data_IF_934294488763
#
_entry.id   IF_934294488763
#
_cell.length_a   1.000
_cell.length_b   1.000
_cell.length_c   1.000
_cell.angle_alpha   90.00
_cell.angle_beta   90.00
_cell.angle_gamma   90.00
#
_symmetry.space_group_name_H-M   'P 1'
#
loop_
_entity.id
_entity.type
_entity.pdbx_description
1 polymer ?
#
# COMPACT_ATOMS: atom_id res chain seq x y z
N UNK A 1 -9.66 11.08 -18.17
CA UNK A 1 -8.32 10.16 -17.88
C UNK A 1 -7.40 10.83 -18.17
N UNK A 2 -7.16 11.68 -18.32
CA UNK A 2 -6.24 12.75 -18.02
C UNK A 2 -5.98 13.23 -16.51
N UNK A 3 -7.39 13.30 -15.99
CA UNK A 3 -7.55 14.44 -14.76
C UNK A 3 -7.03 13.83 -13.26
N UNK A 4 -7.31 12.27 -13.18
CA UNK A 4 -6.54 11.52 -12.48
C UNK A 4 -5.34 11.44 -11.92
N UNK A 5 -4.59 11.39 -13.24
CA UNK A 5 -3.27 10.96 -13.31
C UNK A 5 -2.54 12.22 -13.00
N UNK A 6 -2.87 14.07 -13.38
CA UNK A 6 -2.93 15.17 -13.20
C UNK A 6 -2.68 15.17 -11.69
N UNK A 7 -4.05 15.00 -10.94
CA UNK A 7 -4.62 14.94 -9.17
C UNK A 7 -3.00 14.20 -8.27
N UNK A 8 -2.93 12.93 -9.11
CA UNK A 8 -1.92 11.89 -8.15
C UNK A 8 -0.67 13.00 -8.65
N UNK A 9 0.01 13.48 -9.20
CA UNK A 9 1.04 13.78 -9.80
C UNK A 9 1.23 15.37 -8.65
N UNK A 10 -0.01 16.08 -8.51
CA UNK A 10 -0.17 17.19 -7.85
C UNK A 10 0.35 16.48 -6.61
N UNK A 11 -0.31 15.90 -6.19
CA UNK A 11 -0.90 15.24 -4.72
C UNK A 11 0.35 14.59 -3.92
N UNK A 12 1.50 13.74 -5.01
CA UNK A 12 2.41 13.06 -4.26
C UNK A 12 3.76 14.15 -4.11
N UNK A 13 4.59 13.32 -3.42
CA UNK A 13 6.17 13.67 -3.21
C UNK A 13 6.96 13.33 -4.69
N UNK A 14 7.96 14.08 -4.88
CA UNK A 14 9.14 13.71 -5.93
C UNK A 14 9.58 12.25 -5.39
N UNK A 15 10.13 11.16 -6.86
CA UNK A 15 10.20 10.17 -5.65
C UNK A 15 11.63 10.22 -5.30
N UNK A 16 12.64 11.71 -5.33
CA UNK A 16 13.30 11.76 -4.90
C UNK A 16 13.43 11.86 -3.37
N UNK A 17 12.19 12.22 -2.67
CA UNK A 17 11.99 12.78 -1.80
C UNK A 17 11.53 11.58 -0.67
N UNK A 18 11.77 10.72 -0.76
CA UNK A 18 11.46 9.50 -0.34
C UNK A 18 12.27 9.99 1.24
N UNK A 19 11.43 9.82 2.52
CA UNK A 19 11.91 10.04 3.85
C UNK A 19 12.26 9.02 4.76
N UNK A 20 12.87 9.44 5.82
CA UNK A 20 13.96 8.26 6.09
C UNK A 20 12.11 8.15 7.81
N UNK A 21 11.27 8.77 8.05
CA UNK A 21 10.56 9.13 8.97
C UNK A 21 9.19 8.75 8.26
N UNK A 22 8.49 7.81 9.27
CA UNK A 22 7.00 7.60 8.99
C UNK A 22 5.67 8.70 9.23
N UNK A 23 5.45 9.44 8.23
CA UNK A 23 3.82 10.00 9.13
C UNK A 23 2.78 9.18 9.39
N UNK A 24 2.66 8.36 8.67
CA UNK A 24 1.16 7.30 9.36
C UNK A 24 1.78 6.39 9.85
N UNK A 25 0.60 5.80 10.32
CA UNK A 25 1.26 4.15 11.07
C UNK A 25 0.02 3.17 11.68
N UNK A 26 0.17 2.22 11.84
CA UNK A 26 -0.87 1.36 12.65
C UNK A 26 -1.26 1.55 13.43
N UNK A 27 0.03 2.11 14.63
CA UNK A 27 -0.42 2.84 15.74
C UNK A 27 -1.03 4.06 15.78
N UNK A 28 -1.47 4.70 14.76
CA UNK A 28 -2.45 5.80 14.84
C UNK A 28 -3.68 5.83 15.47
N UNK A 29 -4.39 4.40 15.14
CA UNK A 29 -5.66 3.79 16.26
C UNK A 29 -5.15 3.93 17.22
N UNK A 30 -4.34 3.46 17.69
CA UNK A 30 -3.75 2.72 18.87
C UNK A 30 -2.26 3.49 19.60
N UNK A 31 -2.46 4.52 20.00
CA UNK A 31 -1.33 5.26 20.59
C UNK A 31 -0.72 4.41 22.00
N UNK A 32 -1.55 3.87 22.81
CA UNK A 32 -1.00 3.02 23.66
C UNK A 32 -1.05 1.83 23.42
N UNK A 33 -0.46 1.31 22.11
CA UNK A 33 0.13 0.16 21.68
C UNK A 33 1.39 0.05 21.73
N UNK A 34 2.23 -1.20 22.16
CA UNK A 34 3.74 -1.11 22.45
C UNK A 34 4.49 -1.06 21.36
N UNK A 35 5.35 -0.40 20.93
CA UNK A 35 6.37 -0.02 19.57
C UNK A 35 7.16 -0.77 19.84
N UNK A 36 8.19 -1.41 18.83
CA UNK A 36 8.90 -2.34 18.42
C UNK A 36 10.10 -1.07 19.23
N UNK A 37 10.90 -1.46 20.54
CA UNK A 37 12.24 -0.86 20.65
C UNK A 37 13.61 -1.05 19.60
N UNK A 38 13.51 -0.97 18.06
CA UNK A 38 14.40 -1.11 17.19
C UNK A 38 14.17 -0.01 16.25
N UNK A 39 15.17 0.06 15.29
CA UNK A 39 15.14 0.71 13.83
C UNK A 39 14.27 0.16 13.35
N UNK A 40 13.28 1.01 12.36
CA UNK A 40 12.44 0.45 11.52
C UNK A 40 14.05 -0.02 10.01
N UNK A 41 12.60 -1.15 9.70
CA UNK A 41 13.22 -1.57 8.40
C UNK A 41 12.66 -1.06 7.13
N UNK A 42 13.41 -0.67 6.16
CA UNK A 42 13.02 0.15 5.10
C UNK A 42 12.59 -0.75 3.95
N UNK A 43 11.42 -0.51 3.27
CA UNK A 43 10.35 -1.08 2.75
C UNK A 43 10.35 -0.34 1.55
N UNK A 44 9.36 -0.90 0.44
CA UNK A 44 8.92 -0.02 -0.58
C UNK A 44 7.79 -0.68 -1.05
N UNK A 45 6.39 -0.12 -1.47
CA UNK A 45 5.83 -0.69 -2.24
C UNK A 45 5.38 -0.16 -3.52
N UNK A 46 4.57 -1.09 -4.49
CA UNK A 46 4.18 -0.20 -5.68
C UNK A 46 2.69 0.10 -5.35
N UNK A 47 1.89 1.03 -5.32
CA UNK A 47 0.32 1.48 -5.64
C UNK A 47 0.13 1.15 -7.08
N UNK A 48 0.06 0.48 -7.84
CA UNK A 48 -0.15 0.52 -9.31
C UNK A 48 -1.40 0.78 -9.81
N UNK A 49 -1.44 2.10 -10.33
CA UNK A 49 -2.94 2.30 -10.96
C UNK A 49 -3.20 2.13 -12.56
N UNK A 50 -3.63 1.31 -12.24
CA UNK A 50 -3.96 0.44 -13.80
C UNK A 50 -5.32 1.32 -14.99
N UNK A 51 -4.75 2.06 -15.75
CA UNK A 51 -5.87 2.81 -16.53
C UNK A 51 -6.11 2.23 -17.84
N UNK A 52 -7.43 1.42 -16.76
CA UNK A 52 -8.36 0.99 -18.06
C UNK A 52 -9.37 1.82 -18.57
N UNK A 53 -10.06 1.13 -19.81
CA UNK A 53 -11.08 2.32 -20.40
C UNK A 53 -12.26 2.21 -19.68
N UNK A 54 -12.61 1.44 -19.00
CA UNK A 54 -13.57 1.45 -17.95
C UNK A 54 -14.11 1.95 -17.01
N UNK A 55 -12.60 2.40 -16.53
CA UNK A 55 -11.86 3.18 -15.06
C UNK A 55 -11.32 2.77 -14.35
N UNK A 56 -9.84 3.43 -13.56
CA UNK A 56 -8.93 2.77 -13.09
C UNK A 56 -9.57 2.15 -12.15
N UNK A 57 -8.58 1.13 -11.79
CA UNK A 57 -8.13 0.31 -11.17
C UNK A 57 -6.98 0.19 -9.99
N UNK A 58 -6.49 -0.36 -9.06
CA UNK A 58 -5.52 -1.24 -8.00
C UNK A 58 -5.19 -2.50 -8.23
N UNK A 59 -4.26 -2.94 -8.78
CA UNK A 59 -3.56 -4.18 -8.89
C UNK A 59 -3.16 -4.75 -7.06
N UNK A 60 -3.67 -5.48 -6.34
CA UNK A 60 -3.14 -5.87 -4.95
C UNK A 60 -3.03 -7.43 -5.22
N UNK A 61 -2.31 -7.87 -4.51
CA UNK A 61 -1.34 -9.57 -4.26
C UNK A 61 -2.46 -9.94 -2.88
N UNK A 62 -2.70 -11.20 -2.97
CA UNK A 62 -2.94 -12.04 -1.90
C UNK A 62 -1.78 -12.85 -1.53
N UNK A 63 -1.29 -12.91 -0.33
CA UNK A 63 0.08 -13.37 0.09
C UNK A 63 -0.34 -15.17 0.19
N UNK A 64 0.43 -15.96 -0.03
CA UNK A 64 0.45 -17.17 -0.10
C UNK A 64 -0.35 -17.58 1.65
N UNK A 65 -1.28 -18.65 1.23
CA UNK A 65 -1.27 -19.44 2.64
C UNK A 65 -0.09 -19.87 3.29
N UNK A 66 0.84 -20.02 2.64
CA UNK A 66 1.99 -20.93 3.54
C UNK A 66 3.07 -20.99 3.74
N UNK A 67 2.98 -19.43 3.51
CA UNK A 67 4.12 -18.44 4.15
C UNK A 67 3.98 -18.32 6.13
N UNK A 68 5.03 -18.06 6.88
CA UNK A 68 5.00 -18.82 8.22
C UNK A 68 4.39 -17.28 8.92
N UNK A 69 4.18 -15.85 8.22
CA UNK A 69 4.00 -14.67 8.57
C UNK A 69 2.54 -14.32 7.68
N UNK A 70 1.79 -13.55 8.00
CA UNK A 70 0.59 -12.78 7.27
C UNK A 70 0.01 -13.60 6.28
N UNK A 71 -0.54 -14.80 6.35
CA UNK A 71 -1.43 -15.65 5.41
C UNK A 71 -2.69 -15.34 4.78
N UNK A 72 -2.64 -15.34 3.16
CA UNK A 72 -3.71 -14.68 2.90
C UNK A 72 -3.92 -13.03 2.79
N UNK A 73 -3.26 -12.38 3.95
CA UNK A 73 -2.99 -11.26 3.67
C UNK A 73 -3.13 -10.49 2.24
N UNK A 74 -4.26 -9.32 2.22
CA UNK A 74 -4.30 -8.45 0.49
C UNK A 74 -3.24 -7.50 0.99
N UNK A 75 -2.03 -7.07 0.01
CA UNK A 75 -0.76 -5.98 -0.46
C UNK A 75 -0.66 -5.49 -1.44
N UNK A 76 -0.21 -4.47 -1.82
CA UNK A 76 0.55 -4.17 -2.68
C UNK A 76 1.64 -4.93 -3.00
N UNK A 77 2.10 -5.12 -4.37
CA UNK A 77 3.37 -5.44 -4.74
C UNK A 77 4.16 -4.91 -3.66
N UNK A 78 5.40 -5.45 -3.02
CA UNK A 78 6.35 -4.94 -2.53
C UNK A 78 7.06 -5.58 -1.52
N UNK A 79 8.09 -4.84 -0.76
CA UNK A 79 9.12 -5.43 -0.11
C UNK A 79 10.10 -5.13 0.83
N UNK A 80 11.14 -5.66 1.17
CA UNK A 80 12.72 -4.86 1.57
C UNK A 80 13.27 -3.90 0.57
N UNK A 81 14.18 -2.72 0.90
CA UNK A 81 15.03 -2.70 -0.01
C UNK A 81 16.29 -3.43 -0.08
N UNK A 82 16.89 -3.80 -1.27
CA UNK A 82 18.27 -4.21 -0.91
C UNK A 82 19.29 -2.89 -0.80
N UNK A 83 20.86 -3.11 -0.67
CA UNK A 83 21.66 -2.06 0.15
C UNK A 83 22.24 -1.60 -1.77
N UNK A 84 21.46 -0.13 -1.53
CA UNK A 84 21.77 0.96 -2.63
C UNK A 84 20.60 0.47 -3.61
N UNK A 85 19.39 0.21 -3.05
CA UNK A 85 17.76 0.69 -4.09
C UNK A 85 17.98 1.51 -3.52
N UNK A 86 17.05 2.53 -4.49
CA UNK A 86 16.22 3.42 -4.06
C UNK A 86 14.59 2.99 -4.36
N UNK A 87 13.79 3.36 -3.24
CA UNK A 87 12.48 3.03 -3.21
C UNK A 87 11.80 2.76 -4.41
N UNK A 88 11.96 3.33 -5.52
CA UNK A 88 11.31 3.24 -6.56
C UNK A 88 12.00 1.79 -7.35
N UNK A 89 13.14 1.59 -7.45
CA UNK A 89 14.02 0.23 -7.32
C UNK A 89 13.23 -1.23 -7.32
N UNK A 90 13.21 -0.82 -5.46
CA UNK A 90 12.20 -2.12 -4.44
C UNK A 90 11.49 -1.84 -5.12
N UNK A 91 10.35 -1.05 -5.08
CA UNK A 91 9.03 -1.14 -5.46
C UNK A 91 8.60 -1.87 -7.09
N UNK A 92 9.58 -1.52 -7.80
CA UNK A 92 9.77 -2.39 -9.42
C UNK A 92 10.37 -3.43 -9.26
N UNK A 93 11.18 -4.24 -9.05
CA UNK A 93 11.80 -5.31 -8.69
C UNK A 93 10.76 -6.21 -8.00
N UNK A 94 9.88 -5.79 -7.28
CA UNK A 94 9.17 -6.98 -6.63
C UNK A 94 7.98 -7.11 -6.85
N UNK A 95 7.45 -5.81 -7.20
CA UNK A 95 6.76 -6.10 -8.56
C UNK A 95 6.31 -7.21 -9.48
N UNK A 96 8.15 -6.66 -10.12
CA UNK A 96 8.37 -8.03 -11.20
C UNK A 96 8.19 -9.30 -10.61
N UNK A 97 8.98 -9.60 -9.36
CA UNK A 97 9.35 -10.75 -8.59
C UNK A 97 7.65 -11.54 -8.31
N UNK A 98 6.97 -10.73 -7.48
CA UNK A 98 5.98 -11.42 -6.88
C UNK A 98 4.59 -11.78 -8.05
N UNK A 99 4.43 -10.95 -8.92
CA UNK A 99 3.37 -10.33 -10.04
C UNK A 99 3.62 -10.33 -11.74
N UNK A 100 5.26 -10.41 -12.15
CA UNK A 100 5.46 -10.43 -13.15
C UNK A 100 5.42 -8.98 -14.03
N UNK A 101 5.21 -8.15 -13.09
CA UNK A 101 4.57 -6.53 -13.79
C UNK A 101 5.60 -5.96 -14.69
N UNK A 102 5.73 -6.25 -15.67
CA UNK A 102 6.99 -6.11 -16.73
C UNK A 102 6.75 -4.21 -16.38
N UNK A 103 8.18 -3.37 -15.97
CA UNK A 103 8.25 -1.80 -16.11
C UNK A 103 8.15 -1.28 -16.46
N UNK A 104 7.94 -2.24 -18.58
CA UNK A 104 7.62 -1.42 -19.54
C UNK A 104 5.92 -0.63 -19.10
N UNK A 105 5.50 -1.41 -18.82
CA UNK A 105 3.91 -0.90 -18.56
C UNK A 105 3.72 0.29 -17.38
N UNK A 106 4.87 0.65 -16.56
CA UNK A 106 4.68 1.03 -15.60
C UNK A 106 5.74 2.52 -15.57
N UNK A 107 4.90 3.63 -15.11
CA UNK A 107 4.99 4.95 -14.69
C UNK A 107 5.50 5.44 -13.22
N UNK A 108 6.08 5.28 -12.61
CA UNK A 108 5.77 6.10 -11.54
C UNK A 108 5.76 7.57 -11.52
N UNK A 109 4.97 8.20 -10.72
CA UNK A 109 4.62 9.05 -10.45
C UNK A 109 4.91 10.08 -9.46
N UNK A 110 4.67 9.61 -8.26
CA UNK A 110 5.54 10.08 -6.88
C UNK A 110 5.48 9.15 -5.90
N UNK A 111 6.02 9.32 -4.83
CA UNK A 111 5.49 9.12 -3.54
C UNK A 111 4.38 9.47 -2.98
N UNK A 112 3.86 8.34 -1.82
CA UNK A 112 2.93 8.81 -0.89
C UNK A 112 3.70 8.63 0.57
N UNK A 113 2.61 8.89 1.47
CA UNK A 113 3.52 9.00 2.69
C UNK A 113 3.81 7.64 2.96
N UNK A 114 5.08 8.00 4.06
CA UNK A 114 5.79 6.82 4.56
C UNK A 114 4.99 6.44 5.54
N UNK A 115 4.86 4.77 5.61
CA UNK A 115 4.30 4.49 7.07
C UNK A 115 4.75 3.38 7.11
N UNK A 116 4.36 3.44 9.26
CA UNK A 116 4.91 2.61 10.04
C UNK A 116 4.56 1.25 10.36
N UNK A 117 4.54 0.22 9.98
CA UNK A 117 4.15 -1.13 10.06
C UNK A 117 4.26 -1.71 11.40
N UNK A 118 3.12 -2.61 12.85
CA UNK A 118 3.11 -3.12 13.56
C UNK A 118 4.74 -4.16 13.49
N UNK A 119 4.82 -4.55 12.30
CA UNK A 119 6.15 -5.77 11.95
C UNK A 119 7.81 -4.63 12.33
N UNK A 120 7.44 -3.41 12.44
CA UNK A 120 8.79 -2.46 12.29
C UNK A 120 9.41 -2.61 10.92
N UNK A 121 8.57 -2.50 9.90
CA UNK A 121 8.60 -1.45 8.66
C UNK A 121 8.45 -0.08 8.32
N UNK A 122 9.35 0.83 7.83
CA UNK A 122 9.43 1.71 7.29
C UNK A 122 8.79 1.48 5.58
N UNK A 123 8.00 1.36 4.96
CA UNK A 123 6.99 1.51 3.99
C UNK A 123 6.78 3.00 3.64
N UNK A 124 7.94 3.31 2.27
CA UNK A 124 7.86 3.76 1.29
C UNK A 124 6.57 3.91 0.17
N UNK A 125 5.44 4.15 -0.16
CA UNK A 125 4.39 3.56 -1.10
C UNK A 125 4.58 4.43 -2.59
N UNK A 126 5.29 4.50 -3.48
CA UNK A 126 5.31 4.34 -4.63
C UNK A 126 4.01 4.32 -5.59
N UNK A 127 3.52 5.58 -5.93
CA UNK A 127 2.64 5.52 -6.89
C UNK A 127 2.92 5.34 -8.25
N UNK A 128 2.58 4.58 -9.17
CA UNK A 128 2.76 5.06 -10.52
C UNK A 128 1.32 4.79 -11.58
N UNK A 129 1.21 4.79 -12.28
CA UNK A 129 0.42 4.92 -13.48
C UNK A 129 0.99 3.34 -14.51
N UNK A 130 -0.06 2.64 -14.59
CA UNK A 130 -0.11 1.58 -15.40
C UNK A 130 -0.71 1.25 -16.43
N UNK A 131 0.13 1.31 -17.84
CA UNK A 131 -0.49 0.91 -19.12
C UNK A 131 -1.31 -0.45 -19.45
N UNK A 132 -2.38 -0.61 -19.65
CA UNK A 132 -3.49 -2.04 -19.56
C UNK A 132 -2.41 -2.63 -20.66
N UNK A 133 -2.60 -4.39 -20.86
CA UNK A 133 -1.90 -4.95 -21.99
C UNK A 133 -0.60 -5.83 -21.36
N UNK A 134 -0.45 -5.64 -19.99
CA UNK A 134 0.28 -6.57 -19.30
C UNK A 134 -0.44 -8.46 -19.24
N UNK A 135 0.65 -9.11 -19.09
CA UNK A 135 0.24 -10.56 -18.40
C UNK A 135 0.75 -10.75 -16.91
N UNK A 136 0.30 -10.76 -16.11
CA UNK A 136 0.50 -11.09 -14.93
C UNK A 136 0.79 -12.75 -14.83
N UNK A 137 2.02 -13.14 -14.04
CA UNK A 137 2.65 -14.20 -13.49
C UNK A 137 2.99 -14.48 -11.95
N UNK A 138 2.24 -14.70 -11.01
CA UNK A 138 2.13 -14.76 -9.72
C UNK A 138 3.45 -15.90 -9.33
N UNK A 139 4.43 -15.44 -8.43
CA UNK A 139 5.28 -16.91 -7.58
C UNK A 139 4.50 -17.29 -6.98
N UNK A 140 3.86 -18.54 -7.43
CA UNK A 140 2.86 -19.35 -6.40
C UNK A 140 3.14 -19.34 -4.33
N UNK A 141 4.90 -19.30 -4.61
CA UNK A 141 5.51 -19.58 -3.00
C UNK A 141 4.99 -18.24 -2.24
N UNK A 142 4.94 -17.25 -3.13
CA UNK A 142 5.11 -16.09 -2.19
C UNK A 142 3.48 -15.27 -2.42
N UNK A 143 3.10 -15.34 -3.43
CA UNK A 143 1.58 -15.29 -3.99
C UNK A 143 0.50 -15.78 -4.28
N UNK A 144 -0.34 -16.35 -3.66
CA UNK A 144 -1.76 -17.47 -4.04
C UNK A 144 -2.19 -16.45 -5.10
N UNK A 145 -2.77 -15.11 -5.29
CA UNK A 145 -3.40 -14.46 -6.09
C UNK A 145 -3.20 -13.03 -6.49
N UNK A 146 -3.42 -12.49 -7.58
CA UNK A 146 -3.42 -11.00 -8.09
C UNK A 146 -4.78 -11.06 -8.52
N UNK A 147 -5.35 -9.67 -8.26
CA UNK A 147 -6.47 -9.06 -8.29
C UNK A 147 -6.40 -7.63 -8.26
N UNK A 148 -7.55 -6.81 -9.04
CA UNK A 148 -7.85 -5.65 -9.36
C UNK A 148 -8.97 -5.44 -8.28
N UNK A 149 -9.03 -4.40 -7.84
CA UNK A 149 -10.09 -3.26 -7.09
C UNK A 149 -10.35 -2.12 -7.95
N UNK A 150 -11.66 -1.87 -8.36
CA UNK A 150 -12.29 -0.47 -8.53
C UNK A 150 -11.23 0.79 -7.96
N UNK A 151 -10.41 1.91 -8.26
CA UNK A 151 -9.90 2.95 -7.61
C UNK A 151 -11.47 3.81 -6.93
N UNK A 152 -12.90 3.93 -8.01
CA UNK A 152 -13.90 4.61 -7.15
C UNK A 152 -14.28 4.00 -5.54
N UNK A 153 -14.15 2.75 -5.37
CA UNK A 153 -14.35 2.24 -4.50
C UNK A 153 -13.76 2.25 -3.64
N UNK A 154 -12.34 2.58 -3.56
CA UNK A 154 -10.95 2.33 -2.56
C UNK A 154 -10.52 3.98 -2.65
N UNK A 155 -11.33 5.02 -3.36
CA UNK A 155 -11.24 6.22 -3.00
C UNK A 155 -12.55 6.66 -2.29
N UNK A 156 -13.79 5.88 -2.12
CA UNK A 156 -14.92 6.33 -1.46
C UNK A 156 -14.56 6.49 0.35
N UNK A 157 -14.85 7.48 0.78
CA UNK A 157 -14.82 7.18 2.07
C UNK A 157 -15.59 6.46 2.63
N UNK A 158 -16.76 6.11 2.47
CA UNK A 158 -18.30 5.44 2.70
C UNK A 158 -17.33 3.90 3.13
N UNK A 159 -16.53 3.96 2.71
CA UNK A 159 -16.27 2.01 2.36
C UNK A 159 -14.72 2.15 3.47
N UNK A 160 -14.41 3.29 4.10
CA UNK A 160 -13.25 3.48 4.66
C UNK A 160 -13.64 2.72 6.56
N UNK A 161 -13.47 1.70 6.49
CA UNK A 161 -13.91 1.14 8.11
C UNK A 161 -12.91 1.22 8.90
N UNK A 162 -13.23 1.64 9.88
CA UNK A 162 -12.55 1.50 11.44
C UNK A 162 -13.06 0.02 12.07
N UNK A 163 -12.44 -0.93 12.50
CA UNK A 163 -13.16 -2.09 13.06
C UNK A 163 -11.86 -2.22 14.11
N UNK A 164 -11.87 -3.57 14.63
CA UNK A 164 -11.09 -3.79 15.81
C UNK A 164 -10.74 -5.03 16.25
N UNK A 165 -10.20 -5.50 16.79
CA UNK A 165 -10.33 -7.06 17.40
C UNK A 165 -9.82 -6.65 19.25
N UNK A 166 -10.30 -7.36 19.89
CA UNK A 166 -9.61 -7.43 21.13
C UNK A 166 -8.58 -8.32 21.46
N UNK A 167 -7.41 -8.01 21.66
CA UNK A 167 -5.94 -8.21 21.65
C UNK A 167 -6.23 -9.22 23.05
N UNK A 168 -5.27 -10.48 23.24
CA UNK A 168 -5.14 -10.73 24.25
C UNK A 168 -4.40 -10.40 25.70
N UNK A 169 -4.54 -9.08 25.83
CA UNK A 169 -4.22 -8.29 27.06
C UNK A 169 -5.36 -7.89 27.51
N UNK A 170 -6.40 -7.70 26.80
CA UNK A 170 -8.05 -7.56 26.72
C UNK A 170 -8.22 -5.65 25.87
N UNK A 171 -7.32 -5.63 25.31
CA UNK A 171 -7.24 -3.92 24.56
C UNK A 171 -7.72 -3.93 23.40
N UNK A 172 -8.57 -3.41 23.34
CA UNK A 172 -9.44 -3.07 21.46
C UNK A 172 -7.93 -2.36 20.66
N UNK A 173 -8.05 -3.14 19.67
CA UNK A 173 -7.00 -2.40 18.61
C UNK A 173 -7.80 -2.50 17.31
N UNK A 174 -7.55 -1.01 17.21
CA UNK A 174 -8.23 -0.30 16.06
C UNK A 174 -7.55 -0.93 15.08
N UNK A 175 -8.23 -0.72 13.39
CA UNK A 175 -7.30 -0.79 12.39
C UNK A 175 -8.36 -0.31 11.16
N UNK A 176 -8.41 -0.03 9.80
CA UNK A 176 -7.96 0.67 8.83
C UNK A 176 -8.67 -0.89 7.98
N UNK A 177 -9.77 -0.98 7.41
CA UNK A 177 -10.55 -1.68 6.87
C UNK A 177 -11.33 -1.68 5.40
N UNK A 178 -11.36 -1.58 4.29
CA UNK A 178 -12.22 -1.74 3.49
C UNK A 178 -12.31 -2.92 2.30
N UNK A 179 -13.90 -3.97 2.96
CA UNK A 179 -13.86 -5.16 2.50
C UNK A 179 -14.73 -5.02 0.89
N UNK A 180 -14.23 -5.45 -0.13
CA UNK A 180 -14.68 -5.81 -1.27
C UNK A 180 -15.04 -7.20 -1.77
N UNK A 181 -16.32 -7.52 -1.90
CA UNK A 181 -16.30 -8.67 -2.59
C UNK A 181 -15.89 -9.80 -1.46
N UNK A 182 -15.16 -10.88 -1.75
CA UNK A 182 -14.57 -11.45 -0.65
C UNK A 182 -13.17 -11.50 -0.66
N UNK A 183 -12.52 -10.04 -0.84
CA UNK A 183 -11.15 -9.40 -0.36
C UNK A 183 -11.59 -8.63 0.67
N UNK A 184 -11.17 -9.20 1.93
CA UNK A 184 -10.57 -8.00 3.54
C UNK A 184 -9.53 -7.23 3.15
N UNK A 185 -9.88 -6.08 2.93
CA UNK A 185 -8.28 -5.44 2.45
C UNK A 185 -8.31 -4.58 3.95
N UNK A 186 -6.92 -4.92 4.69
CA UNK A 186 -6.85 -4.04 6.49
C UNK A 186 -5.76 -3.72 6.64
N UNK A 187 -5.88 -3.20 7.63
CA UNK A 187 -4.05 -3.33 8.30
C UNK A 187 -3.14 -2.44 7.52
N UNK A 188 -1.97 -2.00 7.19
CA UNK A 188 -1.04 -1.43 6.61
C UNK A 188 -1.54 -1.25 5.55
N UNK A 189 -2.48 -1.97 4.16
CA UNK A 189 -2.75 -1.72 3.19
C UNK A 189 -3.84 -0.68 3.18
N UNK A 190 -4.44 -1.05 3.66
CA UNK A 190 -5.91 0.15 4.08
C UNK A 190 -5.25 1.24 4.89
N UNK A 191 -4.21 1.37 5.65
CA UNK A 191 -3.84 2.64 5.85
C UNK A 191 -3.42 3.24 5.20
N UNK A 192 -2.27 2.68 4.40
CA UNK A 192 -1.87 3.60 3.21
C UNK A 192 -2.74 3.70 1.83
N UNK A 193 -3.78 3.36 1.88
CA UNK A 193 -4.87 3.66 0.94
C UNK A 193 -5.41 4.89 1.34
N UNK A 194 -5.61 4.80 3.31
CA UNK A 194 -6.28 5.96 3.90
C UNK A 194 -5.92 7.48 4.15
N UNK A 195 -4.12 7.42 3.71
CA UNK A 195 -3.11 8.18 3.83
C UNK A 195 -3.39 9.10 2.54
N UNK A 196 -3.37 8.12 1.46
CA UNK A 196 -3.64 8.34 -0.01
C UNK A 196 -4.97 9.32 -0.25
N UNK A 197 -5.92 8.72 0.30
CA UNK A 197 -7.21 9.02 -0.09
C UNK A 197 -7.12 11.18 0.78
N UNK A 198 -6.27 10.75 1.89
CA UNK A 198 -6.06 12.52 2.34
C UNK A 198 -5.50 13.23 2.11
N UNK A 199 -4.61 12.71 1.65
CA UNK A 199 -3.36 13.14 0.24
C UNK A 199 -4.52 14.10 -0.80
N UNK A 200 -5.34 13.42 -1.27
CA UNK A 200 -6.07 13.58 -2.56
C UNK A 200 -7.53 14.51 -2.18
N UNK A 201 -7.76 14.76 -1.16
CA UNK A 201 -9.12 14.82 -0.89
C UNK A 201 -9.24 15.64 0.27
N UNK A 202 -8.50 15.57 1.19
CA UNK A 202 -8.23 16.84 2.18
C UNK A 202 -6.44 16.98 2.93
N UNK A 203 -5.83 17.33 2.43
CA UNK A 203 -4.26 17.50 2.18
C UNK A 203 -3.97 18.72 3.10
N UNK A 204 -4.75 19.11 3.98
CA UNK A 204 -4.84 20.26 5.21
C UNK A 204 -4.49 18.96 6.55
N UNK A 205 -4.89 17.47 6.27
CA UNK A 205 -5.15 16.53 7.37
C UNK A 205 -3.75 16.36 7.79
N UNK A 206 -3.31 16.73 9.03
CA UNK A 206 -2.27 16.09 9.95
C UNK A 206 -2.50 14.35 10.58
N UNK A 207 -1.57 13.91 10.53
CA UNK A 207 -1.80 12.39 10.91
C UNK A 207 -2.47 12.71 12.45
N UNK A 208 -2.85 11.98 13.19
CA UNK A 208 -3.44 11.95 14.48
C UNK A 208 -2.39 11.64 15.26
N UNK A 209 -1.81 12.56 16.24
CA UNK A 209 -0.88 11.93 16.98
C UNK A 209 -0.60 11.20 17.69
#
# INVERSE_FOLDING_TARGET
>A
MNELRQQLISALDPLEAASGRARFSDFDLNPDAPRLDRPLRPAAVLIPVVDHTDGPTLLLTRRSDSLASHTGQIAFPGGRLDPGETVVQAALREAVEEVGLSPDHVEPLGLSDAYETVTGFLVTPVVAWVRPGFTLTTDPREVADAFETPWEFLMDEANHRREFYDAPDGTRRWFWAMPWGERYIWGATAGMLRSLWGRLHDPAREAVA
#
